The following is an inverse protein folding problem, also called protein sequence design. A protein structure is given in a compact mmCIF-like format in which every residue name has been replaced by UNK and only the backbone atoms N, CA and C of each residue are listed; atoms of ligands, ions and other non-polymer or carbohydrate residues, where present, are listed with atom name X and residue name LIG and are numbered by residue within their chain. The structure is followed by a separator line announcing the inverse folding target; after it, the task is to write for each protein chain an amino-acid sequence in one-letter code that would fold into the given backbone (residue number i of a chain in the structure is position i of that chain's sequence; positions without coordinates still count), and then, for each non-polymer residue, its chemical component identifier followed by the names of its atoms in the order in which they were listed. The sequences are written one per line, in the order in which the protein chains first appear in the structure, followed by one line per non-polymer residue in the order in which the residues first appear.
data_IF_181856477462
#
_entry.id   IF_181856477462
#
_cell.length_a   1.000
_cell.length_b   1.000
_cell.length_c   1.000
_cell.angle_alpha   90.00
_cell.angle_beta   90.00
_cell.angle_gamma   90.00
#
_symmetry.space_group_name_H-M   'P 1'
#
loop_
_entity.id
_entity.type
_entity.pdbx_description
1 polymer ?
#
# COMPACT_ATOMS: atom_id res chain seq x y z
N UNK A 1 66.36 -65.82 19.74
CA UNK A 1 66.95 -64.05 19.79
C UNK A 1 66.81 -63.47 18.41
N UNK A 2 66.01 -62.76 18.21
CA UNK A 2 65.73 -61.84 16.74
C UNK A 2 65.32 -60.86 17.57
N UNK A 3 65.86 -59.60 16.99
CA UNK A 3 66.52 -58.17 17.56
C UNK A 3 65.69 -57.65 16.23
N UNK A 4 64.35 -56.69 17.32
CA UNK A 4 63.56 -56.08 16.00
C UNK A 4 63.78 -54.56 15.63
N UNK A 5 64.36 -54.17 14.65
CA UNK A 5 64.87 -52.66 14.29
C UNK A 5 63.06 -52.10 14.40
N UNK A 6 63.65 -50.96 14.56
CA UNK A 6 62.95 -49.76 14.62
C UNK A 6 62.70 -48.85 13.66
N UNK A 7 61.88 -48.65 12.64
CA UNK A 7 61.81 -47.62 11.30
C UNK A 7 61.48 -46.39 12.06
N UNK A 8 62.16 -45.62 12.77
CA UNK A 8 61.60 -43.83 12.53
C UNK A 8 61.68 -43.07 11.12
N UNK A 9 60.85 -43.23 10.35
CA UNK A 9 60.25 -42.06 9.41
C UNK A 9 58.95 -41.92 8.86
N UNK A 10 58.75 -40.51 8.98
CA UNK A 10 57.27 -39.88 8.31
C UNK A 10 56.56 -38.95 9.48
N UNK A 11 57.41 -37.75 9.86
CA UNK A 11 57.25 -36.54 9.58
C UNK A 11 56.70 -35.68 8.67
N UNK A 12 55.51 -35.17 9.39
CA UNK A 12 54.62 -33.67 9.42
C UNK A 12 54.10 -33.67 7.76
N UNK A 13 52.77 -34.26 7.75
CA UNK A 13 51.87 -33.73 6.81
C UNK A 13 50.76 -34.22 7.14
N UNK A 14 50.01 -33.64 7.85
CA UNK A 14 48.36 -33.04 7.55
C UNK A 14 48.18 -32.07 8.79
N UNK A 15 48.56 -30.79 8.47
CA UNK A 15 48.40 -29.66 9.09
C UNK A 15 47.62 -29.08 7.51
N UNK A 16 46.43 -28.97 7.56
CA UNK A 16 45.97 -28.20 6.62
C UNK A 16 44.99 -28.52 5.75
N UNK A 17 43.68 -29.33 6.79
CA UNK A 17 42.03 -29.26 6.49
C UNK A 17 41.42 -29.21 7.23
N UNK A 18 41.26 -27.62 7.19
CA UNK A 18 40.56 -26.76 8.17
C UNK A 18 40.31 -25.20 7.94
N UNK A 19 39.87 -25.57 6.15
CA UNK A 19 39.66 -24.33 5.59
C UNK A 19 38.70 -24.52 4.86
N UNK A 20 37.81 -25.08 4.88
CA UNK A 20 36.93 -26.00 4.02
C UNK A 20 35.72 -25.32 3.63
N UNK A 21 34.77 -24.73 3.33
CA UNK A 21 33.10 -24.04 3.14
C UNK A 21 32.58 -24.03 3.98
N UNK A 22 32.52 -23.17 4.78
CA UNK A 22 31.42 -22.52 5.37
C UNK A 22 30.89 -21.57 3.89
N UNK A 23 30.43 -22.17 3.34
CA UNK A 23 29.69 -21.52 2.24
C UNK A 23 28.48 -21.17 2.83
N UNK A 24 28.12 -20.01 3.47
CA UNK A 24 26.73 -19.46 3.73
C UNK A 24 26.00 -19.90 2.66
N UNK A 25 25.17 -20.64 3.09
CA UNK A 25 23.94 -20.83 2.55
C UNK A 25 23.15 -19.47 2.61
N UNK A 26 22.85 -18.33 1.89
CA UNK A 26 22.29 -17.57 1.83
C UNK A 26 21.01 -18.32 1.07
N UNK A 27 20.28 -18.94 1.66
CA UNK A 27 18.78 -19.05 1.58
C UNK A 27 18.23 -18.09 1.16
N UNK A 28 18.24 -17.08 0.08
CA UNK A 28 17.17 -16.29 -0.23
C UNK A 28 15.91 -17.05 -0.16
N UNK A 29 15.01 -16.75 0.83
CA UNK A 29 13.84 -16.99 0.80
C UNK A 29 13.24 -15.91 0.10
N UNK A 30 13.02 -16.43 -1.24
CA UNK A 30 12.17 -15.72 -2.20
C UNK A 30 10.45 -15.87 -1.75
N UNK A 31 10.19 -15.23 -0.31
CA UNK A 31 9.24 -15.21 -0.15
C UNK A 31 8.56 -14.51 -1.60
N UNK A 32 7.91 -14.69 -2.20
CA UNK A 32 7.10 -13.89 -3.92
C UNK A 32 5.77 -12.80 -3.06
N UNK A 33 7.15 -11.34 -3.49
CA UNK A 33 6.21 -10.22 -3.48
C UNK A 33 5.87 -10.03 -4.32
N UNK A 34 4.73 -9.84 -5.19
CA UNK A 34 4.01 -10.28 -6.07
C UNK A 34 3.74 -8.57 -6.90
N UNK A 35 3.50 -7.35 -6.33
CA UNK A 35 3.80 -6.17 -6.55
C UNK A 35 4.72 -5.21 -5.89
N UNK A 36 5.45 -5.31 -6.71
CA UNK A 36 6.60 -4.28 -6.72
C UNK A 36 6.49 -2.48 -6.80
N UNK A 37 5.52 -3.04 -8.58
CA UNK A 37 5.40 -1.31 -9.67
C UNK A 37 3.95 -1.89 -10.00
N UNK A 38 3.77 -0.27 -10.55
CA UNK A 38 3.02 -0.54 -11.57
C UNK A 38 1.66 0.48 -11.10
N UNK A 39 0.70 0.31 -12.14
CA UNK A 39 -0.76 0.90 -11.67
C UNK A 39 -1.77 0.32 -12.27
N UNK A 40 -2.72 0.19 -11.29
CA UNK A 40 -4.59 -0.19 -11.62
C UNK A 40 -5.17 0.21 -11.17
N UNK A 41 -6.56 0.07 -12.36
CA UNK A 41 -7.57 0.67 -12.09
C UNK A 41 -8.25 -0.12 -11.28
N UNK A 42 -9.01 0.73 -10.19
CA UNK A 42 -10.46 0.10 -9.09
C UNK A 42 -11.60 0.66 -9.34
N UNK A 43 -12.71 -0.20 -9.27
CA UNK A 43 -14.15 0.26 -8.61
C UNK A 43 -14.68 -0.38 -7.83
N UNK A 44 -15.95 0.73 -7.58
CA UNK A 44 -16.92 0.26 -6.60
C UNK A 44 -18.24 1.08 -5.85
N UNK A 45 -18.46 0.87 -4.76
CA UNK A 45 -19.21 1.80 -4.03
C UNK A 45 -18.33 2.56 -2.66
N UNK A 46 -18.58 3.56 -2.58
CA UNK A 46 -17.50 4.35 -1.10
C UNK A 46 -19.31 4.96 -0.47
N UNK A 47 -18.83 4.58 0.70
CA UNK A 47 -19.79 5.19 2.22
C UNK A 47 -18.98 5.65 2.92
N UNK A 48 -19.69 7.32 2.66
CA UNK A 48 -18.56 7.82 3.69
C UNK A 48 -19.43 8.78 5.18
N UNK A 49 -19.50 8.52 6.30
CA UNK A 49 -20.14 8.81 7.24
C UNK A 49 -19.60 9.64 8.07
N UNK A 50 -20.48 10.98 8.58
CA UNK A 50 -19.78 11.50 10.10
C UNK A 50 -20.21 10.68 11.14
N UNK A 51 -19.78 11.27 12.31
CA UNK A 51 -19.18 10.98 13.20
C UNK A 51 -20.93 11.17 14.03
N UNK A 52 -21.97 10.76 13.79
CA UNK A 52 -23.18 10.69 14.34
C UNK A 52 -23.57 9.46 14.37
N UNK A 53 -22.73 8.73 14.14
CA UNK A 53 -22.98 7.21 14.55
C UNK A 53 -24.38 6.49 13.70
N UNK A 54 -23.94 6.28 12.54
CA UNK A 54 -25.08 6.25 11.39
C UNK A 54 -24.43 4.84 10.57
N UNK A 55 -25.95 3.84 10.56
CA UNK A 55 -25.76 2.76 9.79
C UNK A 55 -26.62 3.30 7.96
N UNK A 56 -24.92 2.22 7.70
CA UNK A 56 -25.08 2.19 5.81
C UNK A 56 -25.80 1.00 5.41
N UNK A 57 -26.00 0.74 3.87
CA UNK A 57 -26.10 -0.52 3.71
C UNK A 57 -24.72 -1.55 3.78
N UNK A 58 -23.75 -0.72 3.73
CA UNK A 58 -22.40 -1.95 3.87
C UNK A 58 -21.38 -1.66 4.72
N UNK A 59 -22.49 -1.31 6.59
CA UNK A 59 -22.00 -1.30 7.69
C UNK A 59 -22.30 -0.31 8.58
N UNK A 60 -22.24 -0.35 9.97
CA UNK A 60 -22.00 0.16 10.95
C UNK A 60 -21.35 1.16 11.56
N UNK A 61 -21.21 2.36 11.28
CA UNK A 61 -20.50 3.10 12.00
C UNK A 61 -20.92 3.86 13.30
N UNK A 62 -19.83 3.98 14.29
CA UNK A 62 -20.31 3.97 15.85
C UNK A 62 -20.48 5.33 16.01
N UNK A 63 -21.15 5.72 16.86
CA UNK A 63 -21.02 7.18 17.44
C UNK A 63 -19.77 7.89 17.95
N UNK A 64 -19.51 8.94 17.27
CA UNK A 64 -18.14 9.52 17.86
C UNK A 64 -16.97 9.20 17.08
N UNK A 65 -16.88 8.58 16.15
CA UNK A 65 -16.19 8.10 15.23
C UNK A 65 -16.64 8.34 13.15
N UNK A 66 -15.73 8.91 12.56
CA UNK A 66 -16.16 9.09 11.03
C UNK A 66 -15.45 7.46 10.22
N UNK A 67 -16.73 7.19 9.71
CA UNK A 67 -16.24 5.71 9.01
C UNK A 67 -15.83 6.09 7.54
N UNK A 68 -15.38 5.34 6.82
CA UNK A 68 -15.48 4.75 5.35
C UNK A 68 -15.51 3.35 4.91
N UNK A 69 -16.37 3.24 4.08
CA UNK A 69 -17.18 1.41 3.67
C UNK A 69 -17.04 1.78 2.09
N UNK A 70 -16.43 0.12 1.89
CA UNK A 70 -17.04 -0.36 0.67
C UNK A 70 -17.72 -1.66 0.37
N UNK A 71 -17.91 -1.43 -0.86
CA UNK A 71 -18.80 -2.56 -2.02
C UNK A 71 -18.45 -2.52 -3.38
N UNK A 72 -18.60 -3.46 -3.44
CA UNK A 72 -18.69 -3.92 -5.30
C UNK A 72 -19.72 -2.85 -6.03
N UNK A 73 -19.57 -3.15 -7.23
CA UNK A 73 -20.52 -2.33 -8.37
C UNK A 73 -21.59 -3.60 -8.42
N UNK A 74 -21.39 -4.90 -7.84
CA UNK A 74 -22.21 -5.93 -8.69
C UNK A 74 -24.02 -5.98 -7.66
N UNK A 75 -25.02 -6.56 -8.08
CA UNK A 75 -25.82 -7.14 -7.76
C UNK A 75 -25.83 -8.10 -8.04
N UNK A 76 -26.66 -9.15 -6.34
CA UNK A 76 -26.27 -8.42 -5.15
C UNK A 76 -25.11 -7.88 -4.62
N UNK A 77 -24.77 -6.59 -4.32
CA UNK A 77 -23.72 -5.86 -3.66
C UNK A 77 -22.86 -6.78 -2.45
N UNK A 78 -21.48 -7.01 -2.67
CA UNK A 78 -20.79 -7.58 -1.79
C UNK A 78 -19.86 -6.54 -1.06
N UNK A 79 -19.91 -6.55 0.08
CA UNK A 79 -19.65 -5.77 1.02
C UNK A 79 -17.97 -5.72 1.15
N UNK A 80 -17.24 -5.27 1.29
CA UNK A 80 -15.86 -5.11 1.81
C UNK A 80 -15.14 -6.15 0.79
N UNK A 81 -15.98 -5.79 -0.77
CA UNK A 81 -15.49 -6.22 -1.73
C UNK A 81 -15.10 -4.65 -2.93
N UNK A 82 -14.27 -5.27 -4.01
CA UNK A 82 -14.25 -3.89 -5.14
C UNK A 82 -13.55 -4.79 -5.93
N UNK A 83 -14.50 -3.83 -7.57
CA UNK A 83 -13.52 -4.89 -9.01
C UNK A 83 -11.92 -3.92 -9.24
N UNK A 84 -11.57 -4.87 -9.55
CA UNK A 84 -10.10 -4.32 -10.31
C UNK A 84 -10.45 -4.68 -12.17
N UNK A 85 -9.80 -3.57 -12.65
CA UNK A 85 -10.06 -3.68 -13.84
C UNK A 85 -9.32 -4.42 -14.43
N UNK A 86 -9.64 -5.11 -15.46
CA UNK A 86 -9.21 -6.34 -16.45
C UNK A 86 -8.38 -5.31 -17.35
N UNK A 87 -8.57 -4.36 -17.91
CA UNK A 87 -7.57 -3.42 -19.01
C UNK A 87 -7.55 -2.24 -17.94
N UNK A 88 -5.74 -2.10 -18.28
CA UNK A 88 -5.24 -0.92 -17.72
C UNK A 88 -3.87 -1.58 -16.77
N UNK A 89 -3.29 -2.32 -17.29
CA UNK A 89 -1.92 -2.97 -17.12
C UNK A 89 -0.80 -3.09 -18.43
N UNK A 90 -0.49 -1.82 -18.26
CA UNK A 90 0.35 -1.41 -19.57
C UNK A 90 1.64 -2.17 -19.79
N UNK A 91 2.60 -2.82 -18.21
CA UNK A 91 3.43 -3.01 -18.44
C UNK A 91 3.47 -5.28 -17.33
N UNK A 92 2.40 -5.62 -17.12
CA UNK A 92 2.51 -6.72 -16.53
C UNK A 92 2.76 -6.57 -15.11
N UNK A 93 3.08 -5.38 -14.35
CA UNK A 93 3.15 -5.54 -12.73
C UNK A 93 2.11 -5.81 -11.82
N UNK A 94 1.47 -6.58 -12.23
CA UNK A 94 -0.14 -6.88 -11.49
C UNK A 94 -0.47 -8.17 -11.85
N UNK A 95 -0.46 -9.25 -12.15
CA UNK A 95 -0.99 -10.87 -12.12
C UNK A 95 -2.60 -10.60 -12.53
N UNK A 96 -2.50 -10.95 -13.67
CA UNK A 96 -4.45 -11.25 -14.10
C UNK A 96 -4.98 -12.03 -13.29
N UNK A 97 -4.13 -12.98 -12.24
CA UNK A 97 -4.76 -13.70 -11.41
C UNK A 97 -5.60 -12.75 -10.14
N UNK A 98 -5.01 -11.35 -9.83
CA UNK A 98 -5.89 -10.39 -8.98
C UNK A 98 -6.71 -9.54 -9.73
N UNK A 99 -7.20 -9.83 -10.93
CA UNK A 99 -8.24 -8.83 -11.88
C UNK A 99 -9.78 -9.29 -11.93
N UNK A 100 -10.57 -8.42 -11.79
CA UNK A 100 -12.02 -8.85 -12.20
C UNK A 100 -12.72 -8.32 -11.04
N UNK A 101 -13.98 -9.36 -11.34
CA UNK A 101 -14.95 -8.15 -9.96
C UNK A 101 -14.81 -9.19 -8.72
N UNK A 102 -15.07 -8.36 -7.73
CA UNK A 102 -14.83 -8.49 -6.37
C UNK A 102 -13.42 -9.37 -6.22
N UNK A 103 -12.11 -8.75 -7.14
CA UNK A 103 -10.78 -9.21 -7.06
C UNK A 103 -9.97 -8.65 -5.93
N UNK A 104 -10.28 -7.93 -4.98
CA UNK A 104 -9.48 -7.38 -4.11
C UNK A 104 -10.86 -7.24 -2.94
N UNK A 105 -10.34 -7.93 -1.31
CA UNK A 105 -11.00 -7.39 -0.52
C UNK A 105 -10.52 -5.90 -0.04
N UNK A 106 -11.53 -4.94 0.32
CA UNK A 106 -11.14 -3.40 0.94
C UNK A 106 -11.57 -3.77 2.96
N UNK A 107 -10.79 -3.11 3.41
CA UNK A 107 -11.60 -3.09 4.86
C UNK A 107 -11.66 -1.68 5.27
N UNK A 108 -12.79 -1.71 6.17
CA UNK A 108 -13.21 -0.58 6.84
C UNK A 108 -12.27 0.44 7.31
N UNK A 109 -12.41 1.91 6.95
CA UNK A 109 -11.14 2.86 7.81
C UNK A 109 -12.33 3.38 8.74
N UNK A 110 -12.29 3.01 10.30
CA UNK A 110 -12.85 3.79 11.09
C UNK A 110 -11.73 4.76 11.58
N UNK A 111 -12.67 5.89 11.83
CA UNK A 111 -11.71 7.37 12.34
C UNK A 111 -10.38 7.64 11.32
N UNK A 112 -11.01 7.64 10.27
CA UNK A 112 -9.25 7.74 8.67
C UNK A 112 -8.47 9.34 9.45
N UNK A 113 -7.53 9.02 9.51
CA UNK A 113 -6.88 10.31 10.21
C UNK A 113 -6.16 11.30 9.17
N UNK A 114 -6.82 12.68 9.79
CA UNK A 114 -6.57 13.88 9.26
C UNK A 114 -5.51 14.87 9.30
N UNK A 115 -4.20 13.83 8.76
CA UNK A 115 -3.12 14.26 8.84
C UNK A 115 -2.40 14.89 9.47
N UNK A 116 -0.59 15.26 10.09
CA UNK A 116 -0.06 14.06 9.96
C UNK A 116 0.92 14.15 11.70
N UNK A 117 0.97 13.13 12.09
CA UNK A 117 2.50 12.40 11.14
C UNK A 117 1.96 11.22 10.77
N UNK A 118 2.19 10.30 10.16
CA UNK A 118 2.43 8.60 9.65
C UNK A 118 1.74 7.88 10.60
N UNK A 119 0.79 7.88 10.22
CA UNK A 119 -0.28 6.13 10.90
C UNK A 119 0.73 5.53 11.19
N UNK A 120 1.24 5.19 12.99
CA UNK A 120 1.94 3.99 13.28
C UNK A 120 1.26 3.70 14.09
N UNK A 121 1.13 2.15 14.07
CA UNK A 121 1.13 1.16 12.98
C UNK A 121 0.87 1.38 11.60
N UNK A 122 0.77 1.11 10.53
CA UNK A 122 0.00 1.45 9.22
C UNK A 122 -1.22 0.36 9.28
N UNK A 123 -2.20 0.75 8.52
CA UNK A 123 -3.59 -0.18 8.95
C UNK A 123 -4.08 -0.77 7.68
N UNK A 124 -4.22 -2.53 7.34
CA UNK A 124 -4.77 -2.62 6.20
C UNK A 124 -5.82 -1.92 5.74
N UNK A 125 -5.82 -1.56 4.35
CA UNK A 125 -6.98 -0.81 3.44
C UNK A 125 -7.41 -2.02 2.75
N UNK A 126 -6.25 -2.49 1.56
CA UNK A 126 -6.57 -3.51 0.57
C UNK A 126 -6.05 -4.97 0.82
N UNK A 127 -6.35 -6.03 0.76
CA UNK A 127 -5.70 -7.50 0.27
C UNK A 127 -5.93 -7.83 -1.12
N UNK A 128 -5.24 -8.72 -1.84
CA UNK A 128 -5.32 -9.51 -2.69
C UNK A 128 -5.29 -11.27 -2.34
N UNK A 129 -6.40 -11.97 -2.39
CA UNK A 129 -6.12 -13.14 -2.05
C UNK A 129 -6.65 -14.24 -3.29
N UNK A 130 -5.51 -14.07 -4.07
CA UNK A 130 -5.60 -15.45 -5.60
C UNK A 130 -4.30 -16.29 -5.31
N UNK A 131 -4.68 -17.29 -5.94
CA UNK A 131 -3.56 -17.54 -6.48
C UNK A 131 -2.41 -18.31 -5.45
N UNK A 132 -2.76 -17.85 -4.39
CA UNK A 132 -1.38 -18.04 -3.45
C UNK A 132 -0.82 -16.89 -3.03
N UNK A 133 -0.85 -15.74 -4.28
CA UNK A 133 -0.69 -14.19 -3.65
C UNK A 133 -1.05 -13.97 -2.25
N UNK A 134 -0.39 -13.23 -1.33
CA UNK A 134 -1.09 -12.55 -0.27
C UNK A 134 0.01 -11.09 -0.01
N UNK A 135 -0.32 -10.31 -0.91
CA UNK A 135 -0.32 -8.76 -0.63
C UNK A 135 -0.96 -8.16 0.03
N UNK A 136 -0.76 -7.31 0.92
CA UNK A 136 -1.75 -6.12 1.40
C UNK A 136 -0.77 -4.82 1.39
N UNK A 137 -2.13 -4.12 0.76
CA UNK A 137 -1.60 -2.25 1.29
C UNK A 137 -2.12 -2.09 2.51
N UNK A 138 -1.23 -1.35 2.95
CA UNK A 138 -1.57 -0.85 4.35
C UNK A 138 -1.47 0.74 4.20
N UNK A 139 -2.63 1.21 4.42
CA UNK A 139 -2.58 3.02 4.64
C UNK A 139 -1.50 3.18 6.06
N UNK A 140 -1.00 4.43 5.59
CA UNK A 140 0.02 5.20 6.24
C UNK A 140 -0.44 6.31 5.88
N UNK A 141 -0.96 7.01 5.10
CA UNK A 141 -1.63 8.11 4.85
C UNK A 141 -2.84 8.69 4.48
N UNK A 142 -3.83 9.44 5.13
CA UNK A 142 -4.55 10.30 4.58
C UNK A 142 -4.82 11.62 4.35
N UNK A 143 -4.95 12.43 3.13
CA UNK A 143 -4.29 13.75 3.09
C UNK A 143 -5.79 14.00 2.97
N UNK A 144 -5.87 15.35 3.94
CA UNK A 144 -6.92 16.43 4.03
C UNK A 144 -6.90 17.34 2.49
N UNK A 145 -8.26 17.62 1.98
CA UNK A 145 -8.30 18.42 0.71
C UNK A 145 -7.77 19.58 0.80
N UNK A 146 -7.39 20.28 -0.65
CA UNK A 146 -6.79 21.28 -0.59
C UNK A 146 -7.62 22.57 -1.28
N UNK A 147 -8.80 22.13 -1.56
CA UNK A 147 -9.52 23.28 -2.09
C UNK A 147 -10.16 24.38 -1.40
N UNK A 148 -9.75 24.31 0.05
CA UNK A 148 -10.25 25.27 0.83
C UNK A 148 -12.02 25.20 1.78
N UNK A 149 -12.08 25.87 2.32
CA UNK A 149 -13.49 25.67 2.56
C UNK A 149 -14.35 26.42 2.76
N UNK A 150 -14.09 27.92 1.56
CA UNK A 150 -15.03 28.60 1.12
C UNK A 150 -15.91 28.84 0.32
N UNK A 151 -15.98 27.55 -0.73
CA UNK A 151 -16.98 27.15 -1.57
C UNK A 151 -17.71 26.24 -0.83
N UNK A 152 -17.74 25.27 0.45
CA UNK A 152 -18.72 25.02 1.06
C UNK A 152 -19.78 25.78 1.76
N UNK A 153 -19.59 26.68 1.79
CA UNK A 153 -20.35 27.55 2.73
C UNK A 153 -21.34 28.37 1.86
N UNK A 154 -21.22 28.73 0.45
CA UNK A 154 -22.00 29.51 -0.64
C UNK A 154 -23.25 28.89 -0.80
N UNK A 155 -24.16 29.44 -0.38
CA UNK A 155 -25.69 29.70 -0.64
C UNK A 155 -26.06 28.72 -1.73
N UNK A 156 -25.51 29.59 -3.04
CA UNK A 156 -25.69 29.07 -4.65
C UNK A 156 -24.50 28.67 -5.13
N UNK A 157 -24.98 26.88 -5.87
CA UNK A 157 -24.23 26.61 -6.29
C UNK A 157 -23.45 27.08 -7.53
N UNK A 158 -22.50 27.33 -7.87
CA UNK A 158 -21.51 27.85 -8.90
C UNK A 158 -21.17 26.75 -10.10
N UNK A 159 -20.88 26.64 -11.42
CA UNK A 159 -20.35 25.72 -12.06
C UNK A 159 -18.69 25.85 -11.81
N UNK A 160 -17.50 25.30 -11.66
CA UNK A 160 -16.52 25.51 -11.44
C UNK A 160 -16.13 25.90 -9.78
N UNK A 161 -16.91 25.88 -9.21
CA UNK A 161 -16.68 26.05 -7.54
C UNK A 161 -16.33 24.61 -6.90
N UNK A 162 -15.25 25.06 -5.76
CA UNK A 162 -14.65 24.23 -5.00
C UNK A 162 -14.46 24.04 -3.81
N UNK A 163 -14.67 23.08 -3.34
CA UNK A 163 -15.03 23.18 -1.78
C UNK A 163 -13.88 21.70 -1.27
N UNK A 164 -13.48 21.88 -0.02
CA UNK A 164 -13.04 21.00 0.96
C UNK A 164 -13.60 21.40 2.21
N UNK A 165 -14.48 20.50 2.90
CA UNK A 165 -15.41 20.47 4.14
C UNK A 165 -14.34 20.61 5.23
N UNK A 166 -14.31 21.50 6.43
CA UNK A 166 -13.49 21.10 7.25
C UNK A 166 -13.13 20.16 8.03
N UNK A 167 -11.96 19.79 8.01
CA UNK A 167 -11.08 18.36 8.88
C UNK A 167 -11.36 17.32 7.31
N UNK A 168 -12.14 17.48 6.49
CA UNK A 168 -12.11 16.50 5.46
C UNK A 168 -10.92 16.31 4.26
N UNK A 169 -10.66 14.75 4.03
CA UNK A 169 -10.17 14.67 2.88
C UNK A 169 -10.72 15.13 1.55
N UNK A 170 -12.17 15.11 1.29
CA UNK A 170 -12.59 15.23 0.09
C UNK A 170 -12.74 16.59 -0.55
N UNK A 171 -11.74 16.37 -1.99
CA UNK A 171 -12.12 17.45 -2.67
C UNK A 171 -13.07 17.38 -3.49
N UNK A 172 -14.52 18.70 -3.21
CA UNK A 172 -15.47 18.68 -4.23
C UNK A 172 -15.08 19.54 -5.06
N UNK A 173 -15.70 19.71 -5.91
CA UNK A 173 -16.01 20.57 -7.21
C UNK A 173 -17.19 20.67 -7.87
N UNK A 174 -17.91 21.06 -7.74
CA UNK A 174 -19.46 21.48 -8.43
C UNK A 174 -19.20 21.82 -10.00
N UNK A 175 -18.87 20.89 -11.26
CA UNK A 175 -18.89 20.62 -12.19
C UNK A 175 -19.85 21.32 -13.04
N UNK A 176 -20.83 21.12 -13.30
CA UNK A 176 -22.46 22.03 -13.62
C UNK A 176 -23.49 22.22 -12.46
N UNK A 177 -24.31 22.89 -12.85
CA UNK A 177 -25.48 23.42 -11.91
C UNK A 177 -26.28 22.32 -11.55
N UNK A 178 -25.80 20.66 -12.24
CA UNK A 178 -26.48 19.59 -11.59
C UNK A 178 -25.77 18.29 -11.48
N UNK A 179 -23.94 18.42 -11.51
CA UNK A 179 -23.39 17.83 -11.52
C UNK A 179 -21.79 17.94 -10.41
N UNK A 180 -21.73 17.27 -9.79
CA UNK A 180 -20.24 16.96 -8.88
C UNK A 180 -19.27 15.94 -8.87
N UNK A 181 -17.85 16.62 -8.43
CA UNK A 181 -17.21 15.15 -8.57
C UNK A 181 -16.62 14.89 -6.62
N UNK A 182 -16.22 14.32 -6.72
CA UNK A 182 -15.08 14.49 -5.10
C UNK A 182 -14.23 13.59 -5.50
N UNK A 183 -13.34 13.99 -5.36
CA UNK A 183 -11.48 13.59 -5.42
C UNK A 183 -10.73 13.46 -3.94
N UNK A 184 -10.45 12.25 -3.52
CA UNK A 184 -9.41 12.47 -2.85
C UNK A 184 -7.90 10.97 -2.93
N UNK A 185 -7.05 11.31 -1.86
CA UNK A 185 -6.18 10.43 -1.98
C UNK A 185 -5.68 9.73 -0.80
N UNK A 186 -5.30 8.25 -0.98
CA UNK A 186 -4.63 7.84 -0.08
C UNK A 186 -3.10 6.84 -0.51
N UNK A 187 -2.25 6.82 0.74
CA UNK A 187 -0.99 6.58 0.55
C UNK A 187 -0.62 5.78 1.23
N UNK A 188 0.12 4.60 1.10
CA UNK A 188 0.76 4.00 2.40
C UNK A 188 1.81 2.80 1.49
N UNK A 189 2.01 1.91 2.06
CA UNK A 189 3.04 1.04 2.33
C UNK A 189 2.50 -0.67 1.89
N UNK A 190 3.54 -1.14 0.78
CA UNK A 190 2.94 -2.97 1.34
C UNK A 190 3.56 -3.57 2.32
N UNK A 191 2.45 -4.34 2.96
CA UNK A 191 2.63 -5.56 4.11
C UNK A 191 4.40 -6.06 4.44
N UNK A 192 5.34 -5.87 3.38
CA UNK A 192 6.10 -6.49 3.46
C UNK A 192 7.26 -5.03 3.42
N UNK A 193 6.77 -4.01 3.37
CA UNK A 193 7.13 -2.88 3.40
C UNK A 193 8.10 -2.35 2.19
N UNK A 194 7.95 -3.18 1.10
CA UNK A 194 8.96 -3.15 -0.07
C UNK A 194 9.03 -2.27 -1.49
N UNK A 195 7.36 -1.73 -0.84
CA UNK A 195 6.83 -0.67 -1.88
C UNK A 195 6.17 0.54 -0.82
N UNK A 196 5.89 1.60 -1.60
CA UNK A 196 4.78 2.64 -1.14
C UNK A 196 4.17 2.90 -2.39
N UNK A 197 2.69 2.64 -2.17
CA UNK A 197 1.60 3.08 -3.11
C UNK A 197 0.93 4.31 -3.02
N UNK A 198 0.37 4.90 -4.07
CA UNK A 198 -0.87 6.23 -3.83
C UNK A 198 -1.79 5.93 -4.78
N UNK A 199 -3.14 6.28 -4.20
CA UNK A 199 -4.17 5.66 -4.75
C UNK A 199 -4.64 7.13 -4.57
N UNK A 200 -5.19 7.53 -6.21
CA UNK A 200 -6.29 8.78 -6.50
C UNK A 200 -7.83 8.23 -6.70
N UNK A 201 -8.65 8.69 -6.11
CA UNK A 201 -9.72 8.27 -6.09
C UNK A 201 -10.95 9.13 -6.82
N UNK A 202 -11.89 9.19 -7.55
CA UNK A 202 -12.82 9.80 -8.05
C UNK A 202 -13.84 9.01 -7.77
N UNK A 203 -15.00 10.15 -7.48
CA UNK A 203 -16.61 9.76 -7.19
C UNK A 203 -17.68 11.16 -8.44
N UNK A 204 -18.33 10.80 -9.32
CA UNK A 204 -18.91 11.62 -10.48
C UNK A 204 -20.54 11.53 -9.64
N UNK A 205 -20.90 12.60 -9.39
CA UNK A 205 -22.07 12.78 -9.18
C UNK A 205 -23.22 13.57 -10.35
N UNK A 206 -23.69 12.54 -10.98
CA UNK A 206 -24.36 12.96 -12.04
C UNK A 206 -25.64 13.06 -11.53
N UNK A 207 -26.33 14.62 -12.25
CA UNK A 207 -27.90 15.01 -11.81
C UNK A 207 -27.64 15.22 -10.05
N UNK A 208 -26.47 15.13 -9.18
CA UNK A 208 -26.38 15.68 -8.15
C UNK A 208 -25.37 16.91 -7.65
N UNK A 209 -25.75 18.44 -8.06
CA UNK A 209 -24.91 19.20 -7.02
C UNK A 209 -24.34 19.25 -5.73
N UNK A 210 -23.21 19.48 -5.36
CA UNK A 210 -22.04 19.00 -4.14
C UNK A 210 -23.00 19.87 -3.04
N UNK A 211 -23.69 21.05 -3.22
CA UNK A 211 -24.64 21.37 -2.36
C UNK A 211 -25.56 20.36 -1.52
N UNK A 212 -26.09 19.50 -2.30
CA UNK A 212 -27.02 18.44 -2.27
C UNK A 212 -26.05 17.42 -1.52
N UNK A 213 -25.13 17.06 -1.93
CA UNK A 213 -24.17 16.44 -1.31
C UNK A 213 -23.75 16.62 0.32
N UNK A 214 -23.39 17.74 0.75
CA UNK A 214 -22.95 17.96 1.86
C UNK A 214 -24.34 18.18 2.27
N UNK A 215 -25.39 18.48 1.92
CA UNK A 215 -26.92 18.57 2.77
C UNK A 215 -27.22 17.15 3.20
N UNK A 216 -27.14 16.08 2.57
CA UNK A 216 -27.12 14.22 2.83
C UNK A 216 -26.14 14.30 3.80
N UNK A 217 -24.63 14.39 3.90
CA UNK A 217 -23.82 14.48 4.81
C UNK A 217 -24.56 14.74 5.69
N UNK A 218 -25.09 16.55 6.24
CA UNK A 218 -25.56 17.21 7.36
C UNK A 218 -26.72 16.25 8.14
N UNK A 219 -27.56 15.52 6.90
CA UNK A 219 -29.01 15.44 7.17
C UNK A 219 -29.04 14.09 7.50
N UNK A 220 -28.23 13.25 6.82
CA UNK A 220 -28.12 11.99 6.90
C UNK A 220 -27.09 11.03 7.53
N UNK A 221 -25.94 12.15 7.99
CA UNK A 221 -24.78 11.25 8.37
C UNK A 221 -23.88 10.94 7.23
N UNK A 222 -24.43 10.43 6.01
CA UNK A 222 -23.60 9.53 5.31
C UNK A 222 -23.58 10.38 3.51
N UNK A 223 -22.64 10.17 2.47
CA UNK A 223 -23.57 10.09 1.26
C UNK A 223 -22.44 8.75 0.63
N UNK A 224 -23.01 8.09 -0.39
CA UNK A 224 -22.94 7.33 -1.14
C UNK A 224 -22.91 7.28 -2.55
N UNK A 225 -22.20 6.54 -3.29
CA UNK A 225 -21.82 7.01 -4.59
C UNK A 225 -20.73 5.92 -5.36
N UNK A 226 -20.80 5.72 -6.56
CA UNK A 226 -19.79 4.70 -7.44
C UNK A 226 -18.19 5.56 -7.31
N UNK A 227 -17.55 5.10 -7.35
CA UNK A 227 -16.06 5.60 -7.57
C UNK A 227 -15.55 4.73 -8.84
N UNK A 228 -14.35 5.19 -9.42
CA UNK A 228 -13.31 5.18 -9.33
C UNK A 228 -12.18 5.29 -8.92
N UNK A 229 -10.98 4.44 -8.54
CA UNK A 229 -9.63 4.62 -8.40
C UNK A 229 -8.57 4.45 -9.39
N UNK A 230 -7.33 4.81 -9.11
CA UNK A 230 -6.24 4.31 -9.95
C UNK A 230 -5.37 4.15 -8.73
N UNK A 231 -4.52 3.34 -8.53
CA UNK A 231 -3.46 2.60 -7.34
C UNK A 231 -2.61 2.36 -8.45
N UNK A 232 -1.14 3.45 -7.99
CA UNK A 232 0.31 3.08 -8.30
C UNK A 232 1.30 2.94 -7.09
N UNK A 233 1.95 1.69 -7.73
CA UNK A 233 2.61 1.01 -6.70
C UNK A 233 3.94 1.48 -6.94
N UNK A 234 5.37 1.49 -6.07
CA UNK A 234 6.58 1.62 -6.47
C UNK A 234 7.77 1.30 -5.76
N UNK A 235 8.61 0.26 -5.97
CA UNK A 235 9.21 0.18 -5.34
C UNK A 235 10.23 0.99 -4.65
N UNK A 236 10.46 1.11 -2.88
CA UNK A 236 11.20 1.16 -1.87
C UNK A 236 12.49 0.65 -2.36
N UNK A 237 13.93 1.88 -2.83
CA UNK A 237 14.81 1.20 -3.10
C UNK A 237 15.36 0.43 -2.03
N UNK A 238 15.43 -0.77 -2.22
CA UNK A 238 16.55 -1.03 -0.92
C UNK A 238 17.78 -0.30 -0.65
N UNK A 239 18.36 -0.66 0.54
CA UNK A 239 19.21 0.43 1.21
C UNK A 239 20.54 -0.49 0.83
N UNK A 240 21.01 -0.23 -0.44
CA UNK A 240 21.51 -0.50 -1.28
C UNK A 240 22.49 -2.07 -1.16
N UNK A 241 22.02 -3.06 -1.38
CA UNK A 241 22.78 -3.97 -1.47
C UNK A 241 24.35 -3.80 -1.76
N UNK A 242 24.95 -2.68 -2.74
CA UNK A 242 25.95 -2.40 -3.02
C UNK A 242 26.89 -1.72 -1.70
N UNK A 243 26.01 -1.36 -0.58
CA UNK A 243 26.89 -0.68 0.33
C UNK A 243 27.34 -1.89 0.97
N UNK A 244 26.23 -2.69 1.07
CA UNK A 244 26.77 -4.40 1.94
C UNK A 244 27.61 -4.99 1.27
N UNK A 245 27.97 -4.92 -0.25
CA UNK A 245 29.00 -5.74 -1.47
C UNK A 245 30.15 -4.66 -0.98
N UNK A 246 30.37 -3.21 -1.03
CA UNK A 246 31.21 -2.52 -0.46
C UNK A 246 31.67 -2.26 0.52
N UNK A 247 31.18 -2.33 2.10
CA UNK A 247 31.98 -3.13 2.84
C UNK A 247 32.15 -4.05 3.24
N UNK A 248 31.91 -5.30 2.50
CA UNK A 248 32.39 -6.33 2.40
C UNK A 248 33.13 -6.89 1.68
N UNK A 249 33.75 -6.09 0.55
CA UNK A 249 34.83 -6.03 -0.20
C UNK A 249 35.96 -5.25 0.89
N UNK A 250 35.64 -4.21 1.14
CA UNK A 250 36.16 -3.69 2.13
C UNK A 250 36.77 -3.83 2.77
N UNK A 251 36.04 -4.98 3.48
CA UNK A 251 36.54 -6.07 4.60
C UNK A 251 37.76 -6.80 4.07
N UNK A 252 37.21 -7.11 3.24
CA UNK A 252 38.61 -8.47 2.63
C UNK A 252 39.93 -7.69 1.99
N UNK A 253 39.44 -6.51 1.33
CA UNK A 253 40.71 -5.65 1.01
C UNK A 253 42.01 -5.07 1.72
N UNK A 254 40.84 -4.98 3.13
CA UNK A 254 41.87 -4.46 4.51
C UNK A 254 42.37 -6.03 5.04
N UNK A 255 41.54 -6.90 5.14
CA UNK A 255 42.21 -8.24 5.60
C UNK A 255 43.79 -8.83 4.71
N UNK A 256 43.16 -8.71 3.50
CA UNK A 256 44.63 -8.81 2.89
C UNK A 256 45.69 -8.15 2.31
N UNK A 257 45.49 -6.70 2.97
CA UNK A 257 46.29 -5.98 3.48
C UNK A 257 47.35 -6.22 4.86
N UNK A 258 46.56 -6.30 5.77
CA UNK A 258 46.84 -7.23 7.22
C UNK A 258 47.75 -8.05 6.87
N UNK A 259 47.43 -8.80 5.99
CA UNK A 259 48.22 -10.47 6.35
C UNK A 259 49.34 -10.17 5.44
N UNK A 260 49.32 -8.88 4.40
CA UNK A 260 50.63 -9.06 3.73
C UNK A 260 51.71 -8.03 4.69
N UNK A 261 51.06 -7.24 5.75
CA UNK A 261 51.72 -6.42 6.89
C UNK A 261 52.61 -7.44 8.00
N UNK A 262 52.03 -8.74 8.15
CA UNK A 262 52.44 -9.23 9.16
C UNK A 262 53.36 -10.39 8.72
N UNK A 263 53.64 -10.52 7.73
CA UNK A 263 54.79 -11.26 7.19
C UNK A 263 55.83 -11.18 6.55
N UNK A 264 55.88 -9.23 7.14
CA UNK A 264 57.11 -8.43 6.79
C UNK A 264 57.85 -8.57 8.00
#
# INVERSE_FOLDING_TARGET
MNAKKPNHWGCMRTKFFLLGVSLSVFATASSASIITNGTFSIAGTIFVTSAAGVTTPAGVCPVGISCIFFADTGTPAQNGKIDIAPFGLPNGDIPLAISGNDAANMFTQFNPPEIPPTINPPVPLMSFLNAGINTVLELTSFPLGINGAAGCLAVIPAAGQVCTPPGSPFNLQNLTATSSTVTFKMGGVSLDGTSVWTGIFASQFNNIPFQTVLNSLATNGFAANTFSGQITLSAVPEPGSLSFLLLGSGMIASATLLRKLVRR
#
